data_IF_966358844938
#
_entry.id   IF_966358844938
#
_cell.length_a   1.000
_cell.length_b   1.000
_cell.length_c   1.000
_cell.angle_alpha   90.00
_cell.angle_beta   90.00
_cell.angle_gamma   90.00
#
_symmetry.space_group_name_H-M   'P 1'
#
loop_
_entity.id
_entity.type
_entity.pdbx_description
1 polymer ?
#
# COMPACT_ATOMS: atom_id res chain seq x y z
N UNK A 1 -11.42 8.36 34.63
CA UNK A 1 -11.78 8.59 33.12
C UNK A 1 -10.11 8.85 32.90
N UNK A 2 -9.60 9.06 31.73
CA UNK A 2 -7.99 8.82 31.17
C UNK A 2 -7.76 10.16 31.48
N UNK A 3 -8.28 10.81 30.92
CA UNK A 3 -8.58 12.68 30.68
C UNK A 3 -8.18 13.30 32.12
N UNK A 4 -8.34 12.75 33.57
CA UNK A 4 -8.43 12.89 34.50
C UNK A 4 -6.86 13.05 34.87
N UNK A 5 -5.90 12.18 34.63
CA UNK A 5 -5.18 11.62 35.17
C UNK A 5 -3.67 12.47 34.21
N UNK A 6 -4.01 12.97 33.70
CA UNK A 6 -3.01 13.65 32.35
C UNK A 6 -2.72 15.11 32.42
N UNK A 7 -1.86 15.89 33.88
CA UNK A 7 -1.96 17.31 34.27
C UNK A 7 -0.33 17.34 34.28
N UNK A 8 0.37 16.94 34.30
CA UNK A 8 2.02 17.37 33.90
C UNK A 8 2.52 16.28 32.85
N UNK A 9 3.68 16.64 32.43
CA UNK A 9 4.76 15.70 31.89
C UNK A 9 5.25 14.47 32.18
N UNK A 10 5.59 14.21 33.57
CA UNK A 10 6.12 13.07 34.36
C UNK A 10 4.62 11.99 34.31
N UNK A 11 3.13 12.47 34.29
CA UNK A 11 2.11 11.66 34.29
C UNK A 11 1.90 11.56 32.69
N UNK A 12 2.34 12.32 31.90
CA UNK A 12 2.82 11.54 30.32
C UNK A 12 3.51 10.84 29.88
N UNK A 13 4.90 11.11 29.98
CA UNK A 13 5.62 9.67 30.46
C UNK A 13 5.31 8.56 31.34
N UNK A 14 4.60 8.48 32.02
CA UNK A 14 4.07 7.25 32.68
C UNK A 14 3.15 6.68 32.12
N UNK A 15 2.26 7.72 31.23
CA UNK A 15 1.39 6.96 30.43
C UNK A 15 2.04 6.40 29.56
N UNK A 16 3.07 6.77 28.67
CA UNK A 16 3.61 6.45 27.49
C UNK A 16 4.26 5.47 28.03
N UNK A 17 4.46 4.92 29.06
CA UNK A 17 5.28 3.74 29.28
C UNK A 17 4.75 2.61 29.25
N UNK A 18 3.34 2.96 30.04
CA UNK A 18 2.64 2.25 30.49
C UNK A 18 1.63 1.70 28.86
N UNK A 19 1.68 2.33 28.26
CA UNK A 19 0.83 2.14 26.78
C UNK A 19 2.05 1.30 25.57
N UNK A 20 3.26 1.67 25.71
CA UNK A 20 4.60 0.53 25.07
C UNK A 20 4.42 -0.77 25.86
N UNK A 21 4.67 -0.43 27.19
CA UNK A 21 4.16 -1.93 27.55
C UNK A 21 3.08 -2.76 27.32
N UNK A 22 1.94 -2.10 26.85
CA UNK A 22 0.69 -2.58 26.29
C UNK A 22 1.08 -3.02 25.28
N UNK A 23 1.70 -2.24 24.15
CA UNK A 23 2.09 -2.47 23.21
C UNK A 23 2.92 -3.76 22.71
N UNK A 24 3.89 -3.81 23.42
CA UNK A 24 4.84 -4.93 23.74
C UNK A 24 4.26 -6.18 23.95
N UNK A 25 3.27 -6.45 25.39
CA UNK A 25 2.24 -7.09 25.46
C UNK A 25 1.34 -7.94 24.74
N UNK A 26 1.26 -6.82 23.62
CA UNK A 26 -0.17 -7.01 22.84
C UNK A 26 0.75 -7.57 21.61
N UNK A 27 1.66 -7.06 21.10
CA UNK A 27 3.14 -7.54 20.26
C UNK A 27 2.92 -9.00 20.39
N UNK A 28 3.48 -9.08 21.79
CA UNK A 28 3.97 -10.74 22.08
C UNK A 28 2.52 -11.95 22.01
N UNK A 29 1.84 -11.38 22.55
CA UNK A 29 0.54 -11.65 22.73
C UNK A 29 0.18 -12.70 21.25
N UNK A 30 0.23 -11.52 19.97
CA UNK A 30 0.11 -11.73 18.57
C UNK A 30 1.12 -12.51 18.09
N UNK A 31 2.15 -12.81 18.36
CA UNK A 31 3.53 -13.17 18.24
C UNK A 31 3.14 -15.26 18.63
N UNK A 32 2.78 -14.85 19.75
CA UNK A 32 2.57 -16.25 20.35
C UNK A 32 1.05 -16.79 19.78
N UNK A 33 0.13 -16.43 19.20
CA UNK A 33 -1.23 -16.77 18.79
C UNK A 33 -0.81 -16.83 17.07
N UNK A 34 0.41 -15.95 16.60
CA UNK A 34 0.79 -17.00 15.35
C UNK A 34 1.24 -17.93 15.23
N UNK A 35 2.45 -18.18 16.38
CA UNK A 35 3.46 -19.43 16.49
C UNK A 35 2.98 -20.29 17.17
N UNK A 36 1.63 -20.07 17.55
CA UNK A 36 0.79 -20.95 17.62
C UNK A 36 -0.35 -21.64 16.68
N UNK A 37 -0.31 -21.05 15.42
CA UNK A 37 -1.43 -21.27 14.03
C UNK A 37 -2.81 -20.82 14.82
N UNK A 38 -2.83 -20.20 15.81
CA UNK A 38 -4.23 -19.62 16.08
C UNK A 38 -5.15 -18.49 15.26
N UNK A 39 -3.81 -17.50 14.97
CA UNK A 39 -3.98 -16.60 14.11
C UNK A 39 -4.10 -17.22 12.71
N UNK A 40 -4.76 -17.26 11.42
CA UNK A 40 -4.76 -17.75 10.06
C UNK A 40 -4.22 -16.67 9.40
N UNK A 41 -2.74 -16.84 8.63
CA UNK A 41 -2.26 -16.06 7.73
C UNK A 41 -2.90 -15.03 7.01
N UNK A 42 -4.30 -15.49 6.50
CA UNK A 42 -5.39 -14.62 6.12
C UNK A 42 -5.60 -13.67 6.96
N UNK A 43 -5.78 -13.89 7.76
CA UNK A 43 -6.79 -12.93 9.46
C UNK A 43 -5.36 -11.77 9.69
N UNK A 44 -4.19 -12.10 9.17
CA UNK A 44 -3.21 -10.60 9.55
C UNK A 44 -3.43 -9.62 8.15
N UNK A 45 -3.52 -10.33 7.09
CA UNK A 45 -4.10 -9.77 6.16
C UNK A 45 -5.15 -8.69 6.19
N UNK A 46 -6.04 -9.32 6.52
CA UNK A 46 -7.13 -8.63 6.98
C UNK A 46 -7.04 -7.45 8.08
N UNK A 47 -6.65 -7.73 9.20
CA UNK A 47 -6.24 -7.27 10.52
C UNK A 47 -5.51 -5.90 9.63
N UNK A 48 -4.28 -5.97 8.76
CA UNK A 48 -3.85 -5.12 8.65
C UNK A 48 -4.29 -4.21 7.57
N UNK A 49 -5.51 -4.50 6.55
CA UNK A 49 -5.76 -4.09 5.38
C UNK A 49 -7.23 -3.15 5.87
N UNK A 50 -7.90 -4.10 6.38
CA UNK A 50 -9.55 -3.64 7.30
C UNK A 50 -9.94 -2.85 8.49
N UNK A 51 -8.29 -3.11 9.19
CA UNK A 51 -8.77 -2.38 10.98
C UNK A 51 -7.27 -0.94 10.55
N UNK A 52 -6.14 -1.53 10.79
CA UNK A 52 -4.90 -1.05 10.92
C UNK A 52 -4.50 0.21 9.59
N UNK A 53 -4.98 -0.13 8.22
CA UNK A 53 -4.86 0.93 7.80
C UNK A 53 -6.13 1.90 7.30
N UNK A 54 -6.94 1.59 7.67
CA UNK A 54 -7.85 2.67 7.78
C UNK A 54 -8.16 3.29 8.93
N UNK A 55 -7.93 3.10 10.10
CA UNK A 55 -7.62 4.03 11.44
C UNK A 55 -6.55 5.00 11.04
N UNK A 56 -5.34 4.54 10.69
CA UNK A 56 -4.35 5.41 10.51
C UNK A 56 -4.67 6.60 9.85
N UNK A 57 -5.49 6.21 8.47
CA UNK A 57 -5.71 7.18 7.80
C UNK A 57 -7.07 8.18 8.02
N UNK A 58 -7.93 7.51 8.73
CA UNK A 58 -8.79 8.47 9.66
C UNK A 58 -8.45 9.08 10.54
N UNK A 59 -7.51 8.93 11.38
CA UNK A 59 -6.78 9.72 12.62
C UNK A 59 -5.71 10.59 12.25
N UNK A 60 -5.57 10.14 10.90
CA UNK A 60 -4.40 11.43 9.98
C UNK A 60 -4.61 12.29 9.14
N UNK A 61 -6.16 11.85 8.40
CA UNK A 61 -6.54 12.38 7.51
C UNK A 61 -6.79 14.26 7.59
N UNK A 62 -7.36 14.44 8.64
CA UNK A 62 -7.71 16.08 9.11
C UNK A 62 -6.73 16.63 9.42
N UNK A 63 -5.13 16.27 9.77
CA UNK A 63 -4.25 16.83 10.13
C UNK A 63 -3.77 17.13 8.66
N UNK A 64 -3.28 16.37 8.03
CA UNK A 64 -2.59 16.12 6.54
C UNK A 64 -3.79 17.73 5.89
N UNK A 65 -4.97 17.14 5.66
CA UNK A 65 -5.95 17.87 5.06
C UNK A 65 -5.32 19.86 5.60
N UNK A 66 -5.08 20.13 6.89
CA UNK A 66 -4.76 21.19 7.56
C UNK A 66 -3.03 21.77 7.02
N UNK A 67 -2.14 20.89 6.84
CA UNK A 67 -0.83 20.82 6.69
C UNK A 67 -1.29 21.09 4.75
N UNK A 68 -1.61 20.41 3.88
CA UNK A 68 -2.36 21.32 2.38
C UNK A 68 -3.05 22.21 2.14
N UNK A 69 -3.81 22.75 2.93
CA UNK A 69 -4.12 24.13 2.91
C UNK A 69 -3.44 25.39 3.86
N UNK A 70 -2.46 24.91 4.82
CA UNK A 70 -1.33 25.55 5.44
C UNK A 70 -0.64 26.13 4.04
N UNK A 71 -0.01 24.99 3.34
CA UNK A 71 0.80 25.31 2.38
C UNK A 71 0.26 25.83 1.38
N UNK A 72 -0.75 26.24 0.61
CA UNK A 72 -1.50 27.34 -0.11
C UNK A 72 -1.65 28.34 0.21
N UNK A 73 -0.95 28.86 1.79
CA UNK A 73 -0.61 30.83 2.05
C UNK A 73 0.53 30.85 1.40
N UNK A 74 1.66 29.69 1.33
CA UNK A 74 2.60 29.80 0.86
C UNK A 74 3.31 29.91 -0.78
N UNK A 75 2.57 29.01 -1.30
CA UNK A 75 2.21 28.74 -2.85
C UNK A 75 0.82 28.30 -3.34
N UNK A 76 0.26 29.04 -4.18
CA UNK A 76 -0.93 29.08 -5.15
C UNK A 76 -0.79 28.04 -6.00
N UNK A 77 -0.34 27.19 -6.30
CA UNK A 77 -0.02 26.03 -6.84
C UNK A 77 -0.77 25.03 -6.63
N UNK A 78 -0.37 24.99 -5.49
CA UNK A 78 -0.75 24.00 -4.33
C UNK A 78 -2.63 23.62 -4.44
N UNK A 79 -3.44 25.01 -4.32
CA UNK A 79 -5.14 24.68 -4.55
C UNK A 79 -5.35 24.85 -6.14
N UNK A 80 -4.07 25.22 -7.36
CA UNK A 80 -4.49 24.83 -8.33
C UNK A 80 -4.37 23.23 -8.94
N UNK A 81 -3.71 22.80 -8.30
CA UNK A 81 -3.10 21.43 -8.50
C UNK A 81 -3.64 20.65 -7.70
N UNK A 82 -4.47 20.47 -6.45
CA UNK A 82 -5.39 19.82 -5.57
C UNK A 82 -6.88 19.90 -6.55
N UNK A 83 -7.47 21.23 -6.33
CA UNK A 83 -8.74 20.97 -7.13
C UNK A 83 -8.44 20.96 -8.55
N UNK A 84 -7.64 21.05 -10.03
CA UNK A 84 -7.71 20.47 -10.91
C UNK A 84 -7.65 18.77 -10.54
N UNK A 85 -6.38 18.33 -9.78
CA UNK A 85 -6.59 16.27 -9.70
C UNK A 85 -8.14 16.27 -9.02
N UNK A 86 -8.87 16.86 -8.07
CA UNK A 86 -10.59 16.81 -7.81
C UNK A 86 -11.09 16.79 -8.53
N UNK A 87 -11.17 17.53 -9.98
CA UNK A 87 -12.08 17.58 -11.10
C UNK A 87 -12.08 16.48 -11.74
N UNK A 88 -10.86 15.75 -11.58
CA UNK A 88 -10.71 14.41 -12.46
C UNK A 88 -11.24 13.16 -11.61
N UNK A 89 -11.42 13.31 -10.40
CA UNK A 89 -11.65 12.39 -9.84
C UNK A 89 -12.66 12.46 -8.61
N UNK A 90 -13.27 13.45 -8.73
CA UNK A 90 -14.84 13.66 -7.98
C UNK A 90 -16.07 12.78 -7.54
N UNK A 91 -16.10 12.58 -9.54
CA UNK A 91 -17.20 11.41 -9.69
C UNK A 91 -17.00 10.14 -8.88
N UNK A 92 -15.67 9.92 -8.50
CA UNK A 92 -15.26 8.54 -8.18
C UNK A 92 -15.29 8.20 -6.70
N UNK A 93 -15.44 9.81 -5.43
CA UNK A 93 -15.61 9.72 -4.16
C UNK A 93 -17.14 9.59 -3.96
N UNK A 94 -16.93 8.59 -2.97
CA UNK A 94 -18.56 8.66 -2.28
C UNK A 94 -18.68 10.11 -1.69
N UNK A 95 -20.24 9.88 -1.38
CA UNK A 95 -20.91 11.54 -0.80
C UNK A 95 -19.81 12.05 0.62
N UNK A 96 -19.52 10.95 1.26
CA UNK A 96 -18.98 11.04 2.61
C UNK A 96 -17.37 12.39 2.20
N UNK A 97 -17.02 12.54 1.07
CA UNK A 97 -15.63 13.05 1.05
C UNK A 97 -16.39 14.35 -0.11
N UNK A 98 -16.48 14.91 0.72
CA UNK A 98 -16.95 16.50 -0.33
C UNK A 98 -16.15 17.63 -0.39
N UNK A 99 -14.86 17.32 0.49
CA UNK A 99 -13.28 18.62 0.54
C UNK A 99 -12.85 17.73 -0.41
N UNK A 100 -12.00 18.50 -1.28
CA UNK A 100 -10.84 18.07 -2.57
C UNK A 100 -9.25 17.93 -1.64
N UNK A 101 -9.24 18.73 -0.33
CA UNK A 101 -8.04 18.48 0.27
C UNK A 101 -8.03 17.33 1.43
N UNK A 102 -9.60 17.08 2.15
CA UNK A 102 -9.11 15.57 3.06
C UNK A 102 -9.21 14.72 1.69
N UNK A 103 -9.70 14.42 0.51
CA UNK A 103 -9.69 13.50 -0.65
C UNK A 103 -8.30 13.27 -1.22
N UNK A 104 -6.94 14.46 -1.34
CA UNK A 104 -6.11 14.51 -1.70
C UNK A 104 -5.25 14.14 -0.48
N UNK A 105 -5.58 14.41 0.71
CA UNK A 105 -4.93 14.10 2.06
C UNK A 105 -4.91 12.07 2.44
N UNK A 106 -5.94 12.05 1.90
CA UNK A 106 -5.97 10.23 2.07
C UNK A 106 -5.89 9.65 0.82
N UNK A 107 -5.73 10.37 -0.06
CA UNK A 107 -4.83 10.00 -1.24
C UNK A 107 -2.84 10.15 -0.69
N UNK A 108 -2.87 10.83 -0.08
CA UNK A 108 -1.42 11.10 0.25
C UNK A 108 -0.91 9.71 1.29
N UNK A 109 -1.95 9.80 2.34
CA UNK A 109 -1.80 8.17 3.29
C UNK A 109 -1.94 6.94 2.92
N UNK A 110 -2.57 6.57 1.61
CA UNK A 110 -2.81 5.51 1.10
C UNK A 110 -1.52 4.97 0.17
N UNK A 111 -0.90 6.30 -0.29
CA UNK A 111 0.45 6.08 -0.76
C UNK A 111 1.59 6.07 0.15
N UNK A 112 1.39 6.17 1.28
CA UNK A 112 2.68 6.27 1.99
C UNK A 112 2.24 4.78 2.38
N UNK A 113 1.28 4.72 2.90
CA UNK A 113 1.26 2.99 4.09
C UNK A 113 1.41 1.75 2.42
N UNK A 114 0.98 1.88 1.63
CA UNK A 114 1.24 0.80 -0.08
C UNK A 114 2.71 1.08 0.14
N UNK A 115 3.64 2.03 -0.15
CA UNK A 115 4.79 2.38 0.01
C UNK A 115 5.58 1.59 0.98
N UNK A 116 5.10 1.18 1.82
CA UNK A 116 5.79 1.03 3.63
C UNK A 116 5.29 -0.77 3.39
N UNK A 117 4.43 -1.24 2.97
CA UNK A 117 3.63 -2.63 2.84
C UNK A 117 4.34 -2.86 1.37
N UNK A 118 4.72 -2.42 0.68
CA UNK A 118 4.88 -3.40 -0.75
C UNK A 118 6.31 -3.83 -0.63
N UNK A 119 7.38 -2.15 0.34
CA UNK A 119 8.58 -2.66 -0.05
C UNK A 119 9.27 -3.62 1.17
N UNK A 120 8.32 -3.77 2.78
CA UNK A 120 8.26 -5.11 3.57
C UNK A 120 7.93 -6.23 3.02
N UNK A 121 7.23 -6.00 1.61
CA UNK A 121 6.64 -7.67 0.67
C UNK A 121 7.91 -8.06 -0.28
N UNK A 122 8.13 -7.21 -0.59
CA UNK A 122 9.43 -7.69 -1.49
C UNK A 122 11.21 -7.39 -0.90
N UNK A 123 10.91 -7.24 0.26
CA UNK A 123 12.40 -7.27 0.44
C UNK A 123 12.79 -8.39 0.85
N UNK A 124 12.14 -9.83 0.69
CA UNK A 124 12.37 -10.71 0.68
C UNK A 124 13.07 -11.20 -0.70
N UNK A 125 12.85 -10.78 -2.09
CA UNK A 125 13.15 -11.04 -3.31
C UNK A 125 14.48 -9.83 -3.52
N UNK A 126 14.22 -8.73 -2.84
CA UNK A 126 15.33 -7.25 -3.51
C UNK A 126 15.69 -7.26 -2.24
N UNK A 127 17.19 -7.53 -2.24
CA UNK A 127 18.27 -6.69 -0.80
C UNK A 127 17.91 -5.47 -0.52
N UNK A 128 17.74 -4.66 -2.04
CA UNK A 128 17.98 -3.31 -1.86
C UNK A 128 16.21 -2.74 -0.98
N UNK A 129 15.39 -3.28 -0.98
CA UNK A 129 14.68 -2.85 -0.86
C UNK A 129 14.72 -3.06 0.86
N UNK A 130 15.23 -3.48 1.37
CA UNK A 130 15.39 -3.44 2.95
C UNK A 130 16.15 -2.50 3.71
N UNK A 131 16.33 -1.25 2.73
CA UNK A 131 16.04 -0.09 3.36
C UNK A 131 14.94 0.42 4.01
N UNK A 132 13.94 0.41 3.67
CA UNK A 132 13.00 0.47 4.52
C UNK A 132 12.81 -0.25 5.55
N UNK A 133 14.17 -0.74 6.35
CA UNK A 133 13.96 -1.53 8.00
C UNK A 133 14.64 -0.28 8.42
N UNK A 134 15.60 1.02 7.64
CA UNK A 134 16.19 2.07 8.01
C UNK A 134 15.23 3.22 8.98
N UNK A 135 13.67 2.91 8.17
CA UNK A 135 13.01 4.12 8.77
C UNK A 135 12.79 4.13 9.63
N UNK A 136 12.85 4.64 10.70
CA UNK A 136 12.94 4.41 12.46
C UNK A 136 12.03 6.08 12.99
N UNK A 137 11.89 5.69 14.36
CA UNK A 137 11.54 7.21 14.98
C UNK A 137 11.84 8.11 14.66
N UNK A 138 13.44 8.83 14.70
CA UNK A 138 13.95 9.45 14.40
C UNK A 138 14.08 10.22 12.93
N UNK A 139 13.62 9.54 11.77
CA UNK A 139 13.28 9.31 10.16
C UNK A 139 12.56 10.71 10.05
N UNK A 140 12.98 11.45 9.30
CA UNK A 140 12.15 13.00 8.68
C UNK A 140 11.22 12.46 7.87
N UNK A 141 10.18 12.84 6.89
CA UNK A 141 9.98 13.09 5.42
C UNK A 141 10.31 12.56 4.70
N UNK A 142 11.59 13.65 4.62
CA UNK A 142 12.22 13.58 3.37
C UNK A 142 13.63 12.45 3.42
N UNK A 143 13.53 11.96 4.30
CA UNK A 143 14.68 10.55 4.52
C UNK A 143 14.10 9.33 4.35
N UNK A 144 12.63 9.39 4.32
CA UNK A 144 11.81 8.36 4.41
C UNK A 144 11.70 8.71 2.55
N UNK A 145 10.72 9.50 2.26
CA UNK A 145 11.17 9.67 0.50
C UNK A 145 12.60 9.27 0.36
N UNK A 146 13.69 9.78 0.15
CA UNK A 146 14.65 9.41 0.05
C UNK A 146 14.86 7.69 -0.22
N UNK A 147 14.83 7.43 0.43
CA UNK A 147 14.46 5.51 0.92
C UNK A 147 13.78 5.15 0.01
N UNK A 148 12.62 5.57 -0.48
CA UNK A 148 11.86 4.69 -1.08
C UNK A 148 12.35 5.54 -2.78
N UNK A 149 13.11 6.23 -3.11
CA UNK A 149 13.40 6.99 -4.61
C UNK A 149 14.51 5.74 -4.46
N UNK A 150 15.16 5.37 -3.54
CA UNK A 150 16.24 4.68 -3.61
C UNK A 150 16.04 3.06 -3.69
N UNK A 151 14.91 2.35 -3.38
CA UNK A 151 14.03 1.67 -3.53
C UNK A 151 13.90 1.59 -5.04
N UNK A 152 13.00 2.92 -4.80
CA UNK A 152 12.88 3.07 -6.60
C UNK A 152 13.74 2.23 -7.89
N UNK A 153 14.71 3.17 -7.84
CA UNK A 153 15.87 3.12 -8.31
C UNK A 153 16.70 2.03 -8.59
N UNK A 154 16.78 1.09 -7.23
CA UNK A 154 17.59 -0.07 -7.58
C UNK A 154 16.95 -1.63 -7.73
N UNK A 155 15.70 -1.50 -7.59
CA UNK A 155 14.37 -2.43 -7.85
C UNK A 155 13.83 -2.19 -8.88
N UNK A 156 13.91 -1.10 -9.59
CA UNK A 156 12.85 -0.81 -10.59
C UNK A 156 11.65 -0.88 -10.79
N UNK A 157 11.05 -0.61 -9.61
CA UNK A 157 9.50 -0.54 -9.30
C UNK A 157 9.25 1.21 -9.27
N UNK A 158 9.77 2.22 -10.33
CA UNK A 158 9.16 3.21 -10.05
C UNK A 158 8.04 3.85 -9.80
N UNK A 159 7.05 3.23 -10.53
CA UNK A 159 5.35 3.21 -10.65
C UNK A 159 4.79 3.12 -9.59
N UNK A 160 5.24 2.58 -8.58
CA UNK A 160 4.55 2.12 -6.76
C UNK A 160 5.56 3.11 -5.95
N UNK A 161 6.76 3.41 -6.18
CA UNK A 161 7.47 4.20 -4.98
C UNK A 161 7.80 6.06 -5.90
N UNK A 162 7.28 6.23 -6.86
CA UNK A 162 6.92 7.58 -7.23
C UNK A 162 5.92 8.44 -6.36
N UNK A 163 6.51 9.44 -6.23
CA UNK A 163 5.68 10.20 -5.10
C UNK A 163 5.07 11.44 -5.63
N UNK A 164 3.27 11.36 -5.53
CA UNK A 164 2.65 12.53 -6.38
C UNK A 164 3.54 13.28 -5.63
N UNK A 165 2.73 14.80 -5.88
CA UNK A 165 2.92 16.24 -5.65
C UNK A 165 2.64 16.23 -4.02
N UNK A 166 3.39 17.31 -3.55
CA UNK A 166 3.09 17.32 -1.42
C UNK A 166 3.07 16.20 -0.90
N UNK A 167 3.61 14.92 -1.56
CA UNK A 167 3.64 13.79 -0.92
C UNK A 167 4.60 14.59 0.55
N UNK A 168 5.26 15.46 0.40
CA UNK A 168 6.55 15.70 1.74
C UNK A 168 5.19 16.62 2.65
N UNK A 169 3.85 16.91 2.22
CA UNK A 169 3.47 17.80 3.47
C UNK A 169 2.74 16.78 4.67
N UNK A 170 3.37 16.32 5.50
CA UNK A 170 3.11 15.18 6.39
C UNK A 170 2.91 16.09 7.75
N UNK A 171 2.59 16.49 9.09
CA UNK A 171 2.64 16.34 10.18
C UNK A 171 3.36 15.82 10.77
N UNK A 172 4.76 15.84 11.74
CA UNK A 172 5.40 14.62 12.67
C UNK A 172 4.77 13.78 12.87
N UNK A 173 3.80 14.03 13.53
CA UNK A 173 2.78 12.93 14.27
C UNK A 173 2.13 12.12 13.02
N UNK A 174 1.64 12.32 12.13
CA UNK A 174 0.99 11.65 10.82
C UNK A 174 2.51 10.61 10.51
N UNK A 175 3.53 11.46 10.43
CA UNK A 175 5.46 10.00 10.05
C UNK A 175 5.50 9.57 11.16
N UNK A 176 5.06 10.22 12.50
CA UNK A 176 5.57 9.15 13.36
C UNK A 176 4.30 7.72 13.29
N UNK A 177 2.76 7.90 13.62
CA UNK A 177 2.03 7.03 13.43
C UNK A 177 2.27 5.85 11.91
N UNK A 178 2.81 6.86 11.05
CA UNK A 178 3.43 5.40 9.69
C UNK A 178 4.87 4.80 9.76
N UNK A 179 5.31 5.40 10.61
CA UNK A 179 7.18 4.67 11.18
C UNK A 179 6.27 3.61 12.20
N UNK A 180 5.35 3.29 13.30
CA UNK A 180 4.86 2.76 13.70
C UNK A 180 4.06 1.93 12.88
N UNK A 181 3.53 1.80 11.92
CA UNK A 181 3.10 1.11 10.43
C UNK A 181 4.03 0.01 10.17
N UNK A 182 5.05 0.77 9.86
CA UNK A 182 6.10 0.31 9.26
C UNK A 182 7.28 -0.69 10.31
N UNK A 183 6.96 -0.45 11.32
CA UNK A 183 7.44 -1.48 12.68
C UNK A 183 6.62 -2.25 12.50
N UNK A 184 5.49 -2.59 12.50
CA UNK A 184 4.01 -3.22 12.95
C UNK A 184 4.83 -4.36 11.64
N UNK A 185 5.27 -3.60 10.46
CA UNK A 185 4.98 -4.64 9.34
C UNK A 185 6.64 -5.71 9.58
N UNK A 186 7.05 -4.63 10.15
CA UNK A 186 8.63 -5.78 9.98
C UNK A 186 8.26 -6.75 11.55
N UNK A 187 7.87 -6.60 12.15
CA UNK A 187 7.07 -7.67 13.50
C UNK A 187 6.55 -8.72 12.77
N UNK A 188 5.79 -8.29 11.74
CA UNK A 188 4.69 -9.94 10.98
C UNK A 188 5.65 -10.94 10.14
N UNK A 189 6.50 -10.49 10.34
CA UNK A 189 7.26 -11.79 9.36
C UNK A 189 6.75 -12.15 8.05
N UNK A 190 6.10 -11.28 7.05
CA UNK A 190 5.66 -10.94 5.82
C UNK A 190 6.51 -12.13 4.73
N UNK A 191 7.53 -12.26 4.99
CA UNK A 191 8.42 -13.40 4.23
C UNK A 191 7.65 -14.50 4.26
N UNK A 192 7.27 -14.91 5.67
CA UNK A 192 6.65 -16.29 5.91
C UNK A 192 5.51 -16.35 5.49
N UNK A 193 4.74 -15.52 4.90
CA UNK A 193 3.31 -15.66 4.21
C UNK A 193 3.62 -16.25 2.71
N UNK A 194 2.35 -17.34 2.36
CA UNK A 194 2.79 -17.89 1.35
C UNK A 194 2.37 -16.93 -0.20
N UNK A 195 3.35 -16.96 -1.44
CA UNK A 195 2.83 -16.33 -2.28
C UNK A 195 1.73 -15.25 -2.84
N UNK A 196 0.56 -16.34 -2.50
CA UNK A 196 -0.84 -16.23 -2.59
C UNK A 196 -1.69 -15.31 -1.49
N UNK A 197 -1.25 -15.04 -0.08
CA UNK A 197 -1.68 -14.48 0.62
C UNK A 197 -0.53 -12.95 0.30
N UNK A 198 0.08 -12.84 0.10
CA UNK A 198 1.35 -11.75 -0.07
C UNK A 198 0.22 -11.05 -0.86
N UNK A 199 0.15 -11.45 -2.29
CA UNK A 199 -0.51 -11.13 -3.47
C UNK A 199 -2.00 -10.64 -2.74
N UNK A 200 -2.24 -11.16 -2.34
CA UNK A 200 -3.90 -10.95 -2.07
C UNK A 200 -3.85 -9.75 -0.92
N UNK A 201 -2.90 -9.96 -0.03
CA UNK A 201 -2.42 -8.74 1.05
C UNK A 201 -2.38 -6.98 0.38
N UNK A 202 -1.44 -7.40 -1.07
CA UNK A 202 -1.60 -6.28 -1.87
C UNK A 202 -2.85 -5.47 -2.41
N UNK A 203 -3.66 -6.88 -3.24
CA UNK A 203 -5.08 -6.58 -3.68
C UNK A 203 -5.83 -6.21 -2.40
N UNK A 204 -5.62 -6.21 -1.48
CA UNK A 204 -6.92 -5.68 -0.51
C UNK A 204 -6.71 -4.39 0.22
N UNK A 205 -5.46 -4.09 0.29
CA UNK A 205 -4.84 -2.65 -0.01
C UNK A 205 -5.08 -1.98 -1.00
N UNK A 206 -5.10 -2.31 -2.35
CA UNK A 206 -5.56 -1.50 -2.78
C UNK A 206 -7.21 -1.40 -2.97
N UNK A 207 -7.15 -2.65 -2.97
CA UNK A 207 -9.23 -2.36 -3.32
C UNK A 207 -9.50 -1.91 -2.26
N UNK A 208 -9.58 -2.06 -0.82
CA UNK A 208 -10.02 -1.24 -0.08
C UNK A 208 -10.37 0.51 -0.41
N UNK A 209 -8.96 1.03 -0.48
CA UNK A 209 -8.60 2.22 -1.32
C UNK A 209 -9.55 2.67 -2.50
N UNK A 210 -9.70 1.68 -3.24
CA UNK A 210 -10.17 1.95 -4.74
C UNK A 210 -11.93 1.84 -4.01
N UNK A 211 -12.61 0.45 -3.81
CA UNK A 211 -13.74 0.70 -2.84
C UNK A 211 -14.49 1.79 -2.76
N UNK A 212 -13.79 2.22 -1.36
CA UNK A 212 -14.47 3.41 -0.97
C UNK A 212 -14.23 4.68 -1.59
N UNK A 213 -12.97 4.55 -2.62
CA UNK A 213 -13.53 5.39 -4.06
C UNK A 213 -14.35 5.73 -5.23
N UNK A 214 -13.96 4.50 -6.00
CA UNK A 214 -14.64 4.32 -7.56
C UNK A 214 -15.64 3.21 -7.16
N UNK A 215 -16.10 2.32 -6.27
CA UNK A 215 -16.85 1.25 -6.39
C UNK A 215 -16.08 0.06 -7.75
N UNK A 216 -14.62 0.13 -7.85
CA UNK A 216 -14.09 -0.61 -8.33
C UNK A 216 -13.73 -2.33 -7.79
N UNK A 217 -14.21 -2.94 -8.35
CA UNK A 217 -14.31 -4.49 -7.77
C UNK A 217 -13.32 -5.00 -8.96
N UNK A 218 -12.37 -5.61 -8.19
CA UNK A 218 -11.08 -6.80 -8.97
C UNK A 218 -11.56 -7.59 -9.47
N UNK A 219 -11.12 -8.39 -10.49
CA UNK A 219 -11.85 -9.45 -11.19
C UNK A 219 -11.40 -10.78 -10.30
N UNK A 220 -11.90 -11.69 -9.77
CA UNK A 220 -12.37 -12.96 -9.07
C UNK A 220 -10.71 -13.82 -10.02
N UNK A 221 -10.01 -13.64 -9.07
CA UNK A 221 -9.05 -15.00 -9.95
C UNK A 221 -9.51 -16.21 -10.61
N UNK A 222 -10.57 -17.38 -10.23
CA UNK A 222 -11.28 -17.77 -10.88
C UNK A 222 -11.79 -17.74 -12.17
N UNK A 223 -12.10 -16.40 -11.93
CA UNK A 223 -12.53 -15.87 -13.37
C UNK A 223 -11.77 -15.32 -14.13
N UNK A 224 -10.97 -14.52 -13.89
CA UNK A 224 -9.57 -14.20 -14.80
C UNK A 224 -8.88 -15.63 -15.46
N UNK A 225 -8.63 -16.65 -14.37
CA UNK A 225 -8.09 -18.09 -14.94
C UNK A 225 -8.97 -18.93 -15.99
N UNK A 226 -10.37 -18.52 -15.77
CA UNK A 226 -11.24 -18.91 -16.93
C UNK A 226 -11.11 -18.28 -17.96
N UNK A 227 -11.18 -17.06 -18.04
CA UNK A 227 -10.60 -15.95 -19.56
C UNK A 227 -9.42 -16.48 -19.49
N UNK A 228 -8.50 -16.40 -19.11
CA UNK A 228 -7.40 -16.74 -20.21
C UNK A 228 -6.89 -18.27 -20.30
N UNK A 229 -7.78 -19.49 -19.71
CA UNK A 229 -7.59 -20.63 -20.42
C UNK A 229 -8.69 -20.20 -21.52
N UNK A 230 -10.35 -19.75 -21.97
CA UNK A 230 -10.25 -19.53 -23.08
C UNK A 230 -9.79 -19.08 -24.02
N UNK A 231 -9.19 -18.00 -23.65
CA UNK A 231 -8.49 -16.65 -24.56
C UNK A 231 -7.28 -16.92 -24.98
N UNK A 232 -6.40 -17.89 -24.28
CA UNK A 232 -5.10 -17.66 -24.79
C UNK A 232 -4.71 -18.75 -25.38
N UNK A 233 -4.31 -19.46 -26.17
CA UNK A 233 -4.59 -20.65 -27.12
C UNK A 233 -2.94 -20.86 -27.50
N UNK A 234 -1.78 -20.30 -27.68
CA UNK A 234 -0.61 -20.44 -27.60
C UNK A 234 0.21 -19.60 -26.96
N UNK A 235 1.56 -20.11 -26.47
CA UNK A 235 2.28 -19.35 -25.70
C UNK A 235 3.03 -18.09 -26.21
N UNK A 236 3.16 -17.96 -27.48
CA UNK A 236 3.79 -16.91 -28.26
C UNK A 236 3.05 -15.50 -28.83
N UNK A 237 1.30 -15.84 -28.82
CA UNK A 237 0.44 -14.88 -29.45
C UNK A 237 0.59 -13.69 -28.50
N UNK A 238 0.52 -12.13 -28.84
CA UNK A 238 0.22 -11.28 -28.13
C UNK A 238 -0.83 -10.99 -27.00
N UNK A 239 -0.95 -10.96 -25.90
CA UNK A 239 -2.11 -10.87 -24.71
C UNK A 239 -1.92 -9.43 -24.24
N UNK A 240 -3.17 -8.30 -24.58
CA UNK A 240 -3.53 -7.27 -24.05
C UNK A 240 -4.70 -7.01 -23.09
N UNK A 241 -4.39 -6.83 -21.81
CA UNK A 241 -5.68 -6.66 -21.17
C UNK A 241 -5.45 -4.76 -20.60
N UNK A 242 -6.39 -4.35 -21.46
CA UNK A 242 -6.69 -2.56 -21.48
C UNK A 242 -6.92 -2.19 -20.01
N UNK A 243 -7.51 -2.65 -19.27
CA UNK A 243 -8.39 -1.94 -18.31
C UNK A 243 -7.52 -3.04 -17.15
N UNK A 244 -6.45 -3.30 -16.91
CA UNK A 244 -5.92 -4.35 -16.10
C UNK A 244 -6.04 -4.45 -14.66
N UNK A 245 -6.40 -3.06 -13.82
CA UNK A 245 -6.35 -3.14 -12.69
C UNK A 245 -5.53 -3.05 -11.86
N UNK A 246 -5.95 -4.15 -11.17
CA UNK A 246 -4.54 -4.68 -10.26
C UNK A 246 -3.22 -6.04 -11.10
N UNK A 247 -4.16 -6.36 -12.32
CA UNK A 247 -3.10 -7.02 -12.97
C UNK A 247 -3.51 -8.48 -12.77
N UNK A 248 -5.11 -8.80 -11.74
CA UNK A 248 -5.08 -10.22 -11.83
C UNK A 248 -5.52 -11.02 -13.11
N UNK A 249 -6.21 -10.37 -14.24
CA UNK A 249 -5.66 -10.97 -15.86
C UNK A 249 -4.71 -11.12 -16.52
N UNK A 250 -3.70 -9.93 -15.97
CA UNK A 250 -2.63 -10.05 -16.70
C UNK A 250 -1.95 -10.65 -16.16
N UNK A 251 -1.79 -11.57 -14.74
CA UNK A 251 -1.11 -12.39 -14.52
C UNK A 251 -1.91 -13.65 -14.77
N UNK A 252 -3.01 -14.44 -15.11
CA UNK A 252 -3.65 -15.00 -15.49
C UNK A 252 -3.12 -15.81 -16.42
N UNK A 253 -3.45 -14.84 -17.74
CA UNK A 253 -2.35 -14.44 -19.05
C UNK A 253 -0.91 -15.02 -19.11
N UNK A 254 -0.83 -14.43 -18.24
CA UNK A 254 1.05 -14.65 -18.03
C UNK A 254 1.04 -16.37 -17.59
N UNK A 255 0.57 -16.96 -16.65
CA UNK A 255 0.63 -18.22 -15.83
C UNK A 255 -0.01 -18.90 -17.53
N UNK A 256 -0.64 -18.75 -17.68
CA UNK A 256 -1.49 -19.55 -18.99
C UNK A 256 -0.04 -20.04 -20.27
N UNK A 257 0.18 -18.67 -20.32
CA UNK A 257 1.11 -18.92 -21.94
C UNK A 257 2.70 -19.94 -20.63
N UNK A 258 2.91 -19.38 -19.66
CA UNK A 258 4.10 -20.55 -19.53
C UNK A 258 3.60 -21.78 -19.22
N UNK A 259 2.08 -22.58 -18.91
CA UNK A 259 1.89 -23.24 -19.00
C UNK A 259 2.05 -23.77 -20.47
N UNK A 260 1.79 -23.23 -21.31
CA UNK A 260 1.70 -23.43 -22.75
C UNK A 260 2.52 -23.76 -23.80
N UNK A 261 4.02 -23.71 -22.83
CA UNK A 261 5.51 -23.52 -23.03
C UNK A 261 5.94 -24.93 -22.54
N UNK A 262 5.41 -25.96 -22.59
CA UNK A 262 5.46 -27.43 -22.15
C UNK A 262 5.92 -27.99 -23.31
N UNK A 263 7.15 -28.95 -23.40
CA UNK A 263 8.33 -28.64 -21.81
C UNK A 263 8.72 -27.10 -21.89
N UNK A 264 9.08 -27.30 -20.58
CA UNK A 264 9.35 -25.87 -19.62
C UNK A 264 10.59 -25.52 -19.92
N UNK A 265 11.14 -24.30 -20.75
CA UNK A 265 12.00 -23.80 -21.39
C UNK A 265 12.36 -22.69 -20.52
N UNK A 266 13.62 -22.69 -20.24
CA UNK A 266 14.81 -21.81 -19.35
C UNK A 266 13.85 -20.09 -19.45
N UNK A 267 13.63 -19.57 -20.75
CA UNK A 267 13.27 -18.52 -21.20
C UNK A 267 11.29 -18.49 -20.91
N UNK A 268 10.75 -19.27 -20.92
CA UNK A 268 9.30 -19.72 -20.80
C UNK A 268 8.64 -18.30 -19.86
N UNK A 269 9.09 -17.99 -19.07
CA UNK A 269 8.66 -16.83 -17.95
C UNK A 269 9.04 -15.45 -18.68
N UNK A 270 9.91 -15.02 -19.14
CA UNK A 270 10.74 -14.20 -19.89
C UNK A 270 9.65 -13.74 -20.91
N UNK A 271 9.51 -14.95 -21.92
CA UNK A 271 8.44 -14.77 -23.18
C UNK A 271 7.26 -14.07 -22.72
N UNK A 272 6.87 -15.04 -21.89
CA UNK A 272 5.18 -14.60 -21.16
C UNK A 272 5.11 -13.13 -20.94
N UNK A 273 5.98 -13.15 -20.55
CA UNK A 273 5.84 -11.65 -20.14
C UNK A 273 5.84 -10.50 -21.12
N UNK A 274 7.09 -10.82 -21.79
CA UNK A 274 7.53 -9.70 -22.95
C UNK A 274 6.12 -9.78 -24.33
N UNK A 275 5.11 -10.77 -24.18
CA UNK A 275 4.16 -10.67 -24.98
C UNK A 275 2.93 -10.85 -24.24
N UNK A 276 2.82 -10.12 -22.87
CA UNK A 276 1.49 -10.10 -21.96
C UNK A 276 1.60 -8.26 -21.54
N UNK A 277 0.51 -7.56 -21.81
CA UNK A 277 0.66 -6.30 -21.88
C UNK A 277 -0.47 -5.75 -21.19
N UNK A 278 -0.51 -4.67 -20.18
CA UNK A 278 -1.48 -4.58 -19.50
C UNK A 278 -1.52 -3.06 -19.30
N UNK A 279 -2.51 -2.49 -19.10
CA UNK A 279 -3.02 -1.02 -19.36
C UNK A 279 -3.94 -0.87 -18.79
N UNK A 280 -3.90 0.77 -18.02
CA UNK A 280 -5.14 1.17 -17.23
C UNK A 280 -5.42 2.31 -17.60
N UNK A 281 -6.32 3.26 -17.59
CA UNK A 281 -6.52 4.72 -17.69
C UNK A 281 -6.11 5.19 -16.64
N UNK A 282 -5.91 4.74 -15.42
CA UNK A 282 -5.47 5.43 -14.08
C UNK A 282 -3.71 4.70 -13.77
N UNK A 283 -3.50 5.63 -13.67
CA UNK A 283 -1.76 5.61 -13.16
C UNK A 283 -1.56 4.52 -11.73
N UNK A 284 -2.94 4.99 -10.82
CA UNK A 284 -2.65 3.92 -9.88
C UNK A 284 -2.66 2.63 -9.46
N UNK A 285 -3.52 1.58 -10.44
CA UNK A 285 -3.61 0.27 -10.70
C UNK A 285 -2.01 -0.27 -11.32
N UNK A 286 -1.42 0.86 -12.19
CA UNK A 286 -0.28 0.31 -12.98
C UNK A 286 1.06 0.49 -11.79
N UNK A 287 0.88 1.10 -10.43
CA UNK A 287 1.87 1.58 -9.47
C UNK A 287 1.64 -0.02 -8.55
N UNK A 288 1.03 -1.17 -9.33
CA UNK A 288 0.79 -2.36 -8.01
C UNK A 288 1.49 -3.38 -9.17
#
# INVERSE_FOLDING_TARGET
TISERITDRASINAFQGEWMAFLHSLVDTIELFIASGRIKQRELGEVITDSVMPKIINDNKASVSTALKGRTAVDALVDINIRSWWRTVAKEYTLDESDAYCAYAKMLLIGWLNKFLFANLIKVYYQDAREVEGIAEVCTVEDAARCFALIASRCGFYHLFNSPPYFDSLPEATLSDLVQFNGLLQMCDLDQLDSRYRHRLLEESISSAKRQVSGQYPTPEPLARLMAELGVRNATGHAWDCCCGTGTIGKALWERKVKLTEPVMDDAADRAYRTTWLSDIHDFPLQV
#
